data_IF_043602012204
#
_entry.id   IF_043602012204
#
_cell.length_a   1.000
_cell.length_b   1.000
_cell.length_c   1.000
_cell.angle_alpha   90.00
_cell.angle_beta   90.00
_cell.angle_gamma   90.00
#
_symmetry.space_group_name_H-M   'P 1'
#
loop_
_entity.id
_entity.type
_entity.pdbx_description
1 polymer ?
#
# COMPACT_ATOMS: atom_id res chain seq x y z
N UNK A 1 6.56 16.68 -2.06
CA UNK A 1 5.44 16.62 -2.87
C UNK A 1 5.69 17.59 -4.28
N UNK A 2 5.21 18.81 -4.05
CA UNK A 2 5.55 19.89 -5.69
C UNK A 2 6.46 19.57 -6.02
N UNK A 3 7.81 19.56 -5.49
CA UNK A 3 9.25 19.56 -5.85
C UNK A 3 9.56 17.78 -6.46
N UNK A 4 8.72 16.81 -6.38
CA UNK A 4 8.50 15.54 -6.75
C UNK A 4 7.39 15.25 -7.74
N UNK A 5 6.60 16.17 -8.12
CA UNK A 5 5.32 15.95 -9.09
C UNK A 5 4.99 17.82 -9.24
N UNK A 6 6.24 17.81 -9.97
CA UNK A 6 6.40 19.26 -10.52
C UNK A 6 4.85 19.68 -11.89
N UNK A 7 4.38 18.33 -12.14
CA UNK A 7 3.32 18.29 -13.37
C UNK A 7 1.93 18.49 -13.05
N UNK A 8 1.98 17.94 -11.53
CA UNK A 8 0.36 17.85 -10.69
C UNK A 8 -0.10 19.40 -10.81
N UNK A 9 -1.08 20.08 -11.16
CA UNK A 9 -1.22 21.11 -10.50
C UNK A 9 -2.05 21.16 -8.98
N UNK A 10 -1.81 22.52 -8.24
CA UNK A 10 -1.75 21.96 -6.70
C UNK A 10 -3.35 21.76 -6.79
N UNK A 11 -4.70 22.55 -7.04
CA UNK A 11 -5.54 22.11 -6.96
C UNK A 11 -6.35 20.59 -6.85
N UNK A 12 -4.92 19.73 -7.30
CA UNK A 12 -5.22 18.20 -7.29
C UNK A 12 -4.32 17.64 -5.90
N UNK A 13 -4.08 18.21 -5.18
CA UNK A 13 -3.52 18.12 -4.53
C UNK A 13 -4.16 18.51 -3.18
N UNK A 14 -4.74 17.40 -2.38
CA UNK A 14 -5.53 17.39 -1.18
C UNK A 14 -4.35 17.35 0.01
N UNK A 15 -4.72 18.16 1.04
CA UNK A 15 -4.00 18.24 2.36
C UNK A 15 -4.89 17.91 2.91
N UNK A 16 -4.64 17.08 3.84
CA UNK A 16 -5.39 16.09 4.93
C UNK A 16 -4.99 16.72 6.37
N UNK A 17 -6.17 17.32 6.55
CA UNK A 17 -5.93 18.27 8.48
C UNK A 17 -5.46 17.24 9.73
N UNK A 18 -5.61 15.71 9.31
CA UNK A 18 -4.94 14.89 10.37
C UNK A 18 -5.20 13.20 9.50
N UNK A 19 -4.24 12.37 10.22
CA UNK A 19 -3.88 11.42 9.23
C UNK A 19 -5.12 10.58 9.76
N UNK A 20 -5.77 9.94 8.94
CA UNK A 20 -7.00 9.04 9.14
C UNK A 20 -6.63 7.16 8.38
N UNK A 21 -5.64 7.33 8.29
CA UNK A 21 -5.30 6.05 7.45
C UNK A 21 -6.13 6.20 5.82
N UNK A 22 -6.11 5.13 5.03
CA UNK A 22 -6.56 5.29 3.72
C UNK A 22 -7.62 5.69 3.13
N UNK A 23 -8.89 5.28 3.84
CA UNK A 23 -9.95 5.05 3.72
C UNK A 23 -11.00 6.42 3.43
N UNK A 24 -10.82 7.52 4.91
CA UNK A 24 -10.63 8.85 4.36
C UNK A 24 -10.27 9.67 3.69
N UNK A 25 -8.84 9.49 3.34
CA UNK A 25 -8.41 10.07 1.91
C UNK A 25 -9.04 9.68 1.17
N UNK A 26 -9.46 8.66 0.57
CA UNK A 26 -9.63 7.91 -0.65
C UNK A 26 -11.28 8.42 -0.91
N UNK A 27 -12.19 8.40 0.33
CA UNK A 27 -13.39 8.52 0.20
C UNK A 27 -13.28 10.30 -0.21
N UNK A 28 -12.42 11.20 0.43
CA UNK A 28 -12.70 12.43 0.13
C UNK A 28 -12.35 12.84 -1.05
N UNK A 29 -11.10 12.00 -1.73
CA UNK A 29 -10.61 12.16 -3.17
C UNK A 29 -11.92 12.17 -4.11
N UNK A 30 -12.40 10.63 -3.45
CA UNK A 30 -13.24 9.79 -4.58
C UNK A 30 -14.60 11.20 -4.68
N UNK A 31 -15.06 11.83 -3.62
CA UNK A 31 -16.36 12.83 -3.52
C UNK A 31 -15.80 14.11 -4.51
N UNK A 32 -14.22 14.53 -4.52
CA UNK A 32 -14.13 15.31 -4.92
C UNK A 32 -14.33 15.53 -6.57
N UNK A 33 -13.61 13.72 -6.76
CA UNK A 33 -13.69 13.55 -8.41
C UNK A 33 -15.11 13.33 -8.66
N UNK A 34 -16.28 12.62 -8.00
CA UNK A 34 -17.53 12.26 -8.52
C UNK A 34 -18.42 13.91 -8.23
N UNK A 35 -18.07 14.92 -7.76
CA UNK A 35 -18.51 16.22 -8.07
C UNK A 35 -18.01 16.95 -9.65
N UNK A 36 -16.72 16.93 -9.48
CA UNK A 36 -16.85 16.82 -11.08
C UNK A 36 -16.69 16.26 -12.55
N UNK A 37 -16.53 15.19 -12.00
CA UNK A 37 -17.39 13.99 -13.17
C UNK A 37 -17.95 12.96 -12.40
N UNK A 38 -18.98 13.01 -12.59
CA UNK A 38 -19.97 11.78 -11.61
C UNK A 38 -19.94 10.12 -12.44
N UNK A 39 -19.61 9.96 -13.74
CA UNK A 39 -19.08 8.89 -14.28
C UNK A 39 -18.07 8.17 -14.68
N UNK A 40 -17.04 9.01 -13.60
CA UNK A 40 -15.80 8.51 -13.03
C UNK A 40 -15.03 7.15 -12.68
N UNK A 41 -13.91 6.40 -13.43
CA UNK A 41 -13.94 5.23 -13.11
C UNK A 41 -12.17 5.73 -11.94
N UNK A 42 -12.09 5.38 -10.91
CA UNK A 42 -10.79 5.76 -10.39
C UNK A 42 -10.25 4.68 -10.08
N UNK A 43 -8.73 4.90 -10.40
CA UNK A 43 -7.68 3.77 -9.78
C UNK A 43 -7.23 4.57 -8.26
N UNK A 44 -7.23 3.62 -7.49
CA UNK A 44 -6.35 4.27 -6.05
C UNK A 44 -5.32 3.55 -6.11
N UNK A 45 -4.00 3.70 -5.85
CA UNK A 45 -2.69 3.46 -5.81
C UNK A 45 -1.85 4.06 -5.10
N UNK A 46 -1.37 3.60 -4.32
CA UNK A 46 -0.27 3.34 -2.75
C UNK A 46 0.99 4.06 -3.68
N UNK A 47 1.93 5.26 -3.33
CA UNK A 47 3.05 5.83 -3.53
C UNK A 47 4.07 5.38 -3.50
N UNK A 48 4.18 4.37 -3.10
CA UNK A 48 5.63 3.48 -1.94
C UNK A 48 5.72 2.43 -2.71
N UNK A 49 5.27 1.74 -4.09
CA UNK A 49 4.76 0.50 -4.77
C UNK A 49 6.26 0.01 -5.92
N UNK A 50 6.54 -1.05 -5.88
CA UNK A 50 7.30 -1.22 -7.01
C UNK A 50 6.69 -2.16 -8.23
N UNK A 51 6.83 -1.60 -9.52
CA UNK A 51 6.11 -2.73 -10.37
C UNK A 51 6.95 -3.01 -11.41
N UNK A 52 7.51 -3.89 -11.27
CA UNK A 52 8.41 -4.36 -11.93
C UNK A 52 8.53 -4.34 -13.52
N UNK A 53 7.09 -4.65 -14.09
CA UNK A 53 6.77 -5.05 -15.42
C UNK A 53 5.56 -3.68 -15.74
N UNK A 54 6.29 -2.45 -16.34
CA UNK A 54 4.84 -1.16 -16.57
C UNK A 54 3.99 -1.62 -17.75
N UNK A 55 4.45 -2.31 -18.78
CA UNK A 55 3.42 -3.06 -19.51
C UNK A 55 2.27 -3.92 -19.04
N UNK A 56 2.31 -4.65 -18.26
CA UNK A 56 1.60 -5.67 -17.92
C UNK A 56 0.98 -4.73 -16.94
N UNK A 57 1.36 -3.68 -16.37
CA UNK A 57 0.31 -2.74 -15.14
C UNK A 57 -0.56 -2.49 -16.02
N UNK A 58 0.17 -1.44 -17.12
CA UNK A 58 -1.10 -0.39 -18.00
C UNK A 58 -2.03 -1.88 -18.47
N UNK A 59 -1.78 -2.54 -19.07
CA UNK A 59 -2.68 -3.41 -19.23
C UNK A 59 -3.77 -4.40 -18.75
N UNK A 60 -3.26 -4.44 -17.55
CA UNK A 60 -3.75 -4.66 -16.14
C UNK A 60 -4.68 -3.45 -15.81
N UNK A 61 -4.51 -2.66 -15.55
CA UNK A 61 -5.23 -1.74 -15.57
C UNK A 61 -6.60 -0.95 -16.61
N UNK A 62 -6.08 -0.90 -17.70
CA UNK A 62 -7.24 -1.28 -19.00
C UNK A 62 -7.99 -2.35 -18.82
N UNK A 63 -8.07 -3.16 -18.61
CA UNK A 63 -8.85 -4.56 -18.27
C UNK A 63 -10.10 -4.18 -16.94
N UNK A 64 -9.27 -3.43 -15.70
CA UNK A 64 -9.95 -3.64 -15.01
C UNK A 64 -10.98 -2.52 -15.21
N UNK A 65 -9.72 -1.11 -15.58
CA UNK A 65 -11.14 -0.02 -15.71
C UNK A 65 -12.49 -0.22 -16.76
N UNK A 66 -11.97 -1.56 -17.79
CA UNK A 66 -13.51 -1.85 -18.86
C UNK A 66 -13.91 -2.39 -18.05
N UNK A 67 -13.94 -3.61 -16.83
CA UNK A 67 -14.52 -4.16 -16.17
C UNK A 67 -16.01 -3.22 -15.02
N UNK A 68 -15.07 -2.34 -14.46
CA UNK A 68 -15.83 -1.70 -13.13
C UNK A 68 -16.61 -0.55 -14.16
N UNK A 69 -16.09 -0.40 -15.57
CA UNK A 69 -17.06 0.51 -16.27
C UNK A 69 -18.68 0.06 -16.82
N UNK A 70 -18.46 -1.08 -16.62
CA UNK A 70 -19.94 -2.44 -17.14
C UNK A 70 -20.55 -2.85 -16.12
N UNK A 71 -19.75 -2.45 -14.24
CA UNK A 71 -20.30 -3.80 -13.35
C UNK A 71 -20.27 -2.47 -12.27
N UNK A 72 -21.05 -2.46 -11.27
CA UNK A 72 -21.01 -1.07 -10.15
C UNK A 72 -20.22 -2.34 -8.99
N UNK A 73 -19.15 -2.17 -9.03
CA UNK A 73 -17.95 -3.10 -8.30
C UNK A 73 -17.11 -2.73 -7.55
N UNK A 74 -16.32 -2.92 -6.96
CA UNK A 74 -14.59 -2.63 -6.46
C UNK A 74 -13.99 -3.92 -6.54
N UNK A 75 -12.86 -3.54 -7.26
CA UNK A 75 -11.78 -4.11 -8.05
C UNK A 75 -10.37 -4.59 -7.37
N UNK A 76 -10.39 -5.13 -6.52
CA UNK A 76 -8.63 -5.15 -6.19
C UNK A 76 -7.78 -6.15 -7.18
N UNK A 77 -6.59 -5.37 -7.53
CA UNK A 77 -5.44 -6.01 -7.90
C UNK A 77 -4.63 -6.94 -7.24
N UNK A 78 -5.04 -8.22 -7.57
CA UNK A 78 -4.16 -9.19 -6.89
C UNK A 78 -2.94 -9.63 -7.48
N UNK A 79 -1.79 -9.86 -6.64
CA UNK A 79 -0.55 -10.38 -7.07
C UNK A 79 -0.02 -11.86 -6.82
N UNK A 80 0.24 -12.99 -7.49
CA UNK A 80 0.40 -14.40 -7.17
C UNK A 80 1.39 -14.38 -6.16
N UNK A 81 1.50 -15.10 -4.61
CA UNK A 81 2.55 -15.08 -4.16
C UNK A 81 3.52 -15.75 -4.46
N UNK A 82 4.78 -15.44 -4.56
CA UNK A 82 6.19 -16.02 -4.62
C UNK A 82 6.71 -16.36 -3.75
N UNK A 83 6.30 -15.99 -2.47
CA UNK A 83 6.26 -16.17 -0.78
C UNK A 83 5.82 -16.34 -0.13
N UNK A 84 6.15 -16.94 1.14
CA UNK A 84 4.72 -16.76 2.46
C UNK A 84 5.59 -15.51 3.20
N UNK A 85 5.00 -14.01 2.83
CA UNK A 85 4.98 -13.20 3.57
C UNK A 85 4.02 -12.53 4.30
N UNK A 86 4.29 -12.44 5.62
CA UNK A 86 3.39 -11.92 6.87
C UNK A 86 2.95 -10.64 7.00
N UNK A 87 3.71 -9.84 6.01
CA UNK A 87 3.45 -8.37 6.16
C UNK A 87 2.89 -8.04 4.93
N UNK A 88 2.02 -9.17 4.14
CA UNK A 88 1.23 -7.97 3.06
C UNK A 88 -0.07 -8.86 3.72
N UNK A 89 -1.30 -8.19 2.99
CA UNK A 89 -2.46 -8.68 2.94
C UNK A 89 -2.79 -10.15 2.10
N UNK A 90 -3.95 -10.90 2.09
CA UNK A 90 -4.12 -11.89 1.49
C UNK A 90 -5.41 -12.17 0.95
N UNK A 91 -5.90 -12.20 -0.34
CA UNK A 91 -7.38 -12.28 -0.71
C UNK A 91 -7.35 -13.90 -1.28
N UNK A 92 -8.53 -13.95 -1.04
CA UNK A 92 -8.92 -15.49 -1.04
C UNK A 92 -10.05 -15.27 -2.40
N UNK A 93 -9.28 -16.11 -3.17
CA UNK A 93 -10.65 -16.47 -4.16
C UNK A 93 -11.64 -17.60 -4.22
N UNK A 94 -12.79 -16.43 -4.29
CA UNK A 94 -14.30 -16.99 -4.86
C UNK A 94 -14.52 -17.58 -6.05
N UNK A 95 -16.15 -17.34 -6.55
CA UNK A 95 -16.35 -17.89 -7.34
C UNK A 95 -15.90 -16.99 -8.81
N UNK A 96 -15.33 -17.52 -9.61
CA UNK A 96 -15.19 -16.74 -10.88
C UNK A 96 -15.98 -15.79 -11.48
N UNK A 97 -15.96 -14.59 -11.88
CA UNK A 97 -17.05 -13.58 -12.75
C UNK A 97 -17.07 -14.33 -14.15
N UNK A 98 -17.91 -13.35 -14.63
CA UNK A 98 -18.18 -13.12 -16.05
C UNK A 98 -16.90 -13.31 -16.98
N UNK A 99 -15.71 -12.61 -16.05
CA UNK A 99 -14.28 -11.87 -16.83
C UNK A 99 -13.18 -13.09 -16.05
N UNK A 100 -12.51 -13.61 -17.34
CA UNK A 100 -11.66 -14.22 -17.23
C UNK A 100 -10.74 -13.38 -16.21
N UNK A 101 -10.00 -14.64 -15.38
CA UNK A 101 -9.04 -13.80 -13.71
C UNK A 101 -9.72 -12.46 -13.23
N UNK A 102 -10.80 -12.98 -13.32
CA UNK A 102 -11.60 -11.69 -12.46
C UNK A 102 -12.32 -12.88 -11.59
N UNK A 103 -12.28 -12.53 -10.13
CA UNK A 103 -13.26 -13.86 -9.01
C UNK A 103 -13.51 -12.74 -7.95
N UNK A 104 -14.75 -13.26 -7.48
CA UNK A 104 -15.17 -13.05 -5.91
C UNK A 104 -14.59 -12.53 -4.92
N UNK A 105 -14.46 -11.85 -4.11
CA UNK A 105 -13.62 -11.77 -2.87
C UNK A 105 -14.00 -12.65 -1.84
N UNK A 106 -13.77 -14.02 -2.07
CA UNK A 106 -14.37 -14.85 -0.67
C UNK A 106 -13.89 -14.50 0.86
N UNK A 107 -12.62 -14.09 1.04
CA UNK A 107 -12.16 -13.81 2.21
C UNK A 107 -10.92 -13.00 2.04
N UNK A 108 -10.96 -11.87 2.98
CA UNK A 108 -9.72 -11.68 3.32
C UNK A 108 -8.43 -11.58 4.43
N UNK A 109 -7.58 -11.31 4.85
CA UNK A 109 -6.52 -11.58 6.05
C UNK A 109 -5.36 -10.52 5.69
N UNK A 110 -5.88 -10.02 6.15
CA UNK A 110 -4.80 -8.65 6.66
C UNK A 110 -3.25 -9.10 7.87
N UNK A 111 -2.03 -9.30 7.04
CA UNK A 111 -0.67 -9.44 7.99
C UNK A 111 -1.00 -10.78 8.67
N UNK A 112 -1.10 -12.02 8.00
CA UNK A 112 -1.49 -13.02 8.71
C UNK A 112 -0.61 -13.33 9.56
N UNK A 113 -0.28 -14.45 10.80
CA UNK A 113 0.81 -15.20 11.27
C UNK A 113 1.45 -16.27 10.45
N UNK A 114 3.07 -16.13 10.32
CA UNK A 114 3.82 -16.51 9.28
C UNK A 114 3.54 -17.98 8.99
N UNK A 115 2.94 -19.00 9.91
CA UNK A 115 2.36 -20.16 9.34
C UNK A 115 1.11 -20.43 8.19
N UNK A 116 0.10 -19.41 8.68
CA UNK A 116 -1.15 -19.09 7.96
C UNK A 116 -0.66 -18.33 6.47
N UNK A 117 0.41 -17.19 6.46
CA UNK A 117 1.24 -16.89 4.80
C UNK A 117 1.42 -18.02 4.36
N UNK A 118 2.15 -19.00 5.33
CA UNK A 118 2.97 -20.27 4.12
C UNK A 118 1.72 -21.01 3.94
N UNK A 119 0.61 -21.65 4.44
CA UNK A 119 -0.31 -22.13 3.95
C UNK A 119 -1.27 -21.32 2.67
N UNK A 120 -1.33 -20.62 2.99
CA UNK A 120 -2.26 -19.54 1.67
C UNK A 120 -0.98 -19.05 0.87
N UNK A 121 0.32 -19.57 1.01
CA UNK A 121 1.01 -19.57 -0.44
C UNK A 121 0.77 -20.70 -0.96
N UNK A 122 0.97 -21.81 -0.39
CA UNK A 122 0.86 -23.49 -0.77
C UNK A 122 -0.51 -23.60 -1.35
N UNK A 123 -1.75 -23.26 -1.07
CA UNK A 123 -2.99 -23.14 -1.37
C UNK A 123 -3.05 -23.03 -2.88
N UNK A 124 -2.63 -21.68 -3.25
CA UNK A 124 -2.67 -21.37 -4.36
C UNK A 124 -3.89 -20.22 -4.55
N UNK A 125 -5.03 -20.56 -3.68
CA UNK A 125 -6.20 -19.85 -3.52
C UNK A 125 -6.10 -18.55 -3.52
N UNK A 126 -4.64 -18.03 -2.60
CA UNK A 126 -4.72 -16.93 -1.80
C UNK A 126 -3.76 -15.67 -3.23
N UNK A 127 -3.79 -14.68 -3.24
CA UNK A 127 -3.23 -13.85 -3.82
C UNK A 127 -3.14 -12.45 -2.90
N UNK A 128 -1.94 -12.01 -3.30
CA UNK A 128 -1.68 -11.00 -2.32
C UNK A 128 -2.59 -9.63 -3.16
N UNK A 129 -2.93 -8.46 -1.57
CA UNK A 129 -3.70 -7.44 -2.00
C UNK A 129 -2.67 -6.46 -2.33
N UNK A 130 -2.58 -5.63 -3.57
CA UNK A 130 -1.44 -4.70 -3.89
C UNK A 130 -1.80 -3.41 -3.09
N UNK A 131 -3.13 -3.17 -2.44
CA UNK A 131 -3.45 -2.03 -2.26
C UNK A 131 -3.90 -1.37 -3.29
N UNK A 132 -3.73 -1.40 -4.54
CA UNK A 132 -4.28 -1.03 -6.17
C UNK A 132 -5.21 -1.63 -5.83
N UNK A 133 -6.70 -0.36 -5.88
CA UNK A 133 -8.19 -0.82 -6.12
C UNK A 133 -8.83 -0.02 -7.99
N UNK A 134 -9.91 -0.35 -8.24
CA UNK A 134 -10.63 0.15 -9.04
C UNK A 134 -11.59 0.23 -8.99
N UNK A 135 -12.64 1.05 -9.08
CA UNK A 135 -14.01 1.24 -9.04
C UNK A 135 -14.47 2.54 -9.80
N UNK A 136 -15.99 2.31 -9.97
CA UNK A 136 -16.26 3.82 -10.87
C UNK A 136 -16.83 4.90 -9.50
N UNK A 137 -16.37 6.10 -9.44
CA UNK A 137 -16.96 6.73 -8.33
C UNK A 137 -18.08 6.95 -7.38
N UNK A 138 -19.33 6.85 -8.12
CA UNK A 138 -20.54 6.28 -7.46
C UNK A 138 -20.36 5.00 -6.37
N UNK A 139 -20.03 4.17 -6.97
CA UNK A 139 -20.18 2.60 -6.05
C UNK A 139 -19.37 2.96 -4.97
N UNK A 140 -17.82 3.54 -5.26
CA UNK A 140 -16.95 3.43 -4.19
C UNK A 140 -17.67 4.72 -3.29
N UNK A 141 -18.22 5.60 -3.44
CA UNK A 141 -18.50 6.20 -2.71
C UNK A 141 -20.15 5.68 -1.59
N UNK A 142 -21.07 5.08 -2.45
CA UNK A 142 -22.03 4.30 -1.69
C UNK A 142 -21.56 3.02 -1.15
N UNK A 143 -20.51 2.52 -1.17
CA UNK A 143 -19.87 1.83 -0.34
C UNK A 143 -19.16 2.37 0.93
N UNK A 144 -18.84 3.73 0.91
CA UNK A 144 -18.30 4.29 1.78
C UNK A 144 -19.53 4.91 2.65
N UNK A 145 -20.53 5.16 2.35
CA UNK A 145 -21.83 5.25 3.18
C UNK A 145 -22.22 4.65 3.88
N UNK A 146 -22.00 2.84 3.61
CA UNK A 146 -22.00 1.89 4.88
C UNK A 146 -21.24 1.32 5.13
N UNK A 147 -19.73 2.29 5.26
CA UNK A 147 -18.79 1.36 5.73
C UNK A 147 -18.63 2.88 7.12
N UNK A 148 -19.08 4.27 6.98
CA UNK A 148 -18.97 5.22 7.61
C UNK A 148 -19.83 5.82 8.42
N UNK A 149 -19.52 6.29 9.70
CA UNK A 149 -21.09 6.60 10.17
C UNK A 149 -21.33 7.66 9.62
N UNK A 150 -22.59 8.32 10.15
CA UNK A 150 -23.59 9.26 9.89
C UNK A 150 -22.85 11.05 9.60
N UNK A 151 -21.90 10.65 10.50
CA UNK A 151 -21.16 12.12 9.81
C UNK A 151 -20.46 12.36 8.29
N UNK A 152 -20.18 11.12 7.57
CA UNK A 152 -19.97 11.07 6.04
C UNK A 152 -21.07 11.12 5.10
N UNK A 153 -22.20 11.15 5.63
CA UNK A 153 -23.43 11.26 4.77
C UNK A 153 -24.16 12.80 4.69
N UNK A 154 -23.48 13.44 5.44
CA UNK A 154 -23.46 15.05 5.65
C UNK A 154 -22.88 15.54 4.60
N UNK A 155 -21.84 14.98 3.84
CA UNK A 155 -20.90 14.97 2.45
C UNK A 155 -21.98 15.02 1.32
N UNK A 156 -22.95 15.88 1.05
CA UNK A 156 -23.44 15.92 -0.20
C UNK A 156 -23.16 16.34 -1.49
N UNK A 157 -22.42 14.71 -1.92
CA UNK A 157 -21.53 14.75 -3.21
C UNK A 157 -22.77 14.71 -4.33
N UNK A 158 -23.66 15.04 -3.75
CA UNK A 158 -25.09 14.81 -5.12
C UNK A 158 -25.34 16.46 -4.56
N UNK A 159 -24.86 17.53 -4.13
CA UNK A 159 -25.08 18.86 -4.26
C UNK A 159 -24.53 19.74 -5.70
N UNK A 160 -25.23 19.98 -6.57
CA UNK A 160 -24.40 20.50 -7.72
C UNK A 160 -23.97 21.72 -7.36
N UNK A 161 -23.89 22.34 -6.45
CA UNK A 161 -23.69 23.61 -6.03
C UNK A 161 -22.71 23.48 -4.79
N UNK A 162 -21.80 22.93 -4.63
CA UNK A 162 -20.99 22.72 -3.32
C UNK A 162 -19.82 23.32 -4.23
N UNK A 163 -19.29 24.66 -3.23
CA UNK A 163 -18.09 24.66 -3.96
C UNK A 163 -16.31 24.42 -3.46
N UNK A 164 -15.07 24.31 -3.90
CA UNK A 164 -14.39 23.82 -3.23
C UNK A 164 -13.90 24.73 -1.87
N UNK A 165 -14.62 26.09 -1.70
CA UNK A 165 -14.60 26.40 -0.36
C UNK A 165 -15.00 25.78 0.57
N UNK A 166 -16.49 25.57 0.39
CA UNK A 166 -17.10 24.92 1.34
C UNK A 166 -16.87 23.06 1.29
N UNK A 167 -16.42 22.75 0.56
CA UNK A 167 -15.64 21.65 0.51
C UNK A 167 -14.45 21.78 1.60
N UNK A 168 -13.62 22.32 1.86
CA UNK A 168 -12.78 22.54 2.54
C UNK A 168 -12.85 23.18 3.68
N UNK A 169 -13.90 23.66 4.02
CA UNK A 169 -14.22 23.97 5.47
C UNK A 169 -15.35 23.03 5.94
N UNK A 170 -16.09 21.60 5.22
CA UNK A 170 -16.52 20.57 5.64
C UNK A 170 -15.54 20.11 6.08
N UNK A 171 -14.36 19.72 5.51
CA UNK A 171 -13.52 18.41 5.55
C UNK A 171 -12.41 19.11 6.50
N UNK A 172 -12.52 20.60 7.08
CA UNK A 172 -12.38 20.95 8.51
C UNK A 172 -12.77 20.99 9.54
N UNK A 173 -14.04 20.58 9.19
CA UNK A 173 -14.57 20.57 11.11
C UNK A 173 -15.04 19.12 11.26
N UNK A 174 -15.16 17.99 9.78
CA UNK A 174 -15.60 16.61 9.87
C UNK A 174 -14.68 15.67 9.83
N UNK A 175 -13.44 15.51 9.34
CA UNK A 175 -12.78 14.78 8.76
C UNK A 175 -11.98 14.19 10.27
N UNK A 176 -11.89 15.21 11.57
CA UNK A 176 -11.30 14.87 12.26
C UNK A 176 -12.16 13.04 13.62
N UNK A 177 -13.19 13.55 12.82
CA UNK A 177 -14.15 12.47 13.18
C UNK A 177 -14.45 11.33 12.71
N UNK A 178 -13.68 11.01 11.58
CA UNK A 178 -13.34 9.76 10.89
C UNK A 178 -13.18 8.90 11.66
N UNK A 179 -13.51 8.06 11.56
CA UNK A 179 -12.66 6.35 11.88
C UNK A 179 -11.17 6.45 11.47
N UNK A 180 -9.93 5.73 12.05
CA UNK A 180 -9.06 5.86 11.74
C UNK A 180 -8.61 4.59 11.44
N UNK A 181 -9.31 4.00 9.42
CA UNK A 181 -9.26 2.96 8.71
C UNK A 181 -8.97 2.59 7.74
N UNK A 182 -8.22 1.18 7.36
CA UNK A 182 -7.80 1.23 6.06
C UNK A 182 -8.57 1.00 5.08
N UNK A 183 -8.46 0.99 3.67
CA UNK A 183 -9.01 1.14 2.76
C UNK A 183 -9.31 -0.36 2.48
N UNK A 184 -8.42 -1.37 2.55
CA UNK A 184 -8.55 -2.30 2.85
C UNK A 184 -9.66 -3.49 3.36
N UNK A 185 -9.56 -2.76 4.92
CA UNK A 185 -10.81 -3.20 5.90
C UNK A 185 -12.33 -2.27 5.62
N UNK A 186 -12.17 -1.32 5.08
CA UNK A 186 -13.65 -0.83 5.09
C UNK A 186 -13.68 -1.26 3.35
N UNK A 187 -13.31 -2.14 2.64
CA UNK A 187 -13.54 -2.84 1.44
C UNK A 187 -13.34 -4.76 1.39
N UNK A 188 -12.71 -4.91 1.59
CA UNK A 188 -12.27 -6.39 1.88
C UNK A 188 -12.80 -7.32 2.32
N UNK A 189 -12.55 -6.56 4.09
CA UNK A 189 -13.64 -7.27 5.39
C UNK A 189 -15.26 -7.31 5.10
N UNK A 190 -15.45 -6.06 4.41
CA UNK A 190 -17.14 -6.59 4.03
C UNK A 190 -17.61 -6.87 2.77
N UNK A 191 -16.74 -8.30 2.73
CA UNK A 191 -17.17 -9.61 1.62
C UNK A 191 -18.50 -9.50 1.50
N UNK A 192 -19.70 -9.00 1.06
CA UNK A 192 -21.15 -9.00 0.94
C UNK A 192 -21.16 -8.09 0.04
N UNK A 193 -20.35 -7.06 -0.08
CA UNK A 193 -20.72 -5.47 -1.11
C UNK A 193 -19.81 -5.76 -2.47
N UNK A 194 -20.43 -6.95 -3.70
CA UNK A 194 -20.06 -6.92 -4.58
C UNK A 194 -18.22 -6.26 -5.02
N UNK A 195 -17.29 -7.14 -4.36
CA UNK A 195 -16.07 -6.87 -4.01
C UNK A 195 -15.08 -7.99 -4.84
N UNK A 196 -14.23 -7.86 -6.13
CA UNK A 196 -13.60 -8.31 -7.00
C UNK A 196 -12.34 -8.40 -6.77
N UNK A 197 -11.60 -9.56 -7.01
CA UNK A 197 -10.12 -9.69 -7.25
C UNK A 197 -9.85 -9.96 -8.77
N UNK A 198 -8.63 -8.97 -9.12
CA UNK A 198 -8.51 -9.72 -10.60
C UNK A 198 -6.92 -10.41 -10.27
N UNK A 199 -6.38 -10.96 -11.07
CA UNK A 199 -5.61 -11.54 -10.98
C UNK A 199 -4.25 -10.98 -11.61
N UNK A 200 -3.16 -10.58 -11.29
CA UNK A 200 -2.57 -9.45 -12.00
C UNK A 200 -0.66 -10.09 -11.95
N UNK A 201 0.49 -10.10 -13.47
CA UNK A 201 1.44 -10.49 -13.30
C UNK A 201 2.30 -9.79 -13.86
N UNK A 202 2.59 -8.71 -13.32
CA UNK A 202 2.95 -7.25 -13.28
C UNK A 202 4.50 -7.15 -12.42
N UNK A 203 4.53 -8.10 -11.56
CA UNK A 203 5.70 -8.14 -10.61
C UNK A 203 5.82 -6.60 -9.73
N UNK A 204 5.44 -7.15 -8.54
CA UNK A 204 4.77 -6.05 -7.50
C UNK A 204 5.36 -6.82 -6.01
N UNK A 205 6.26 -5.67 -5.45
CA UNK A 205 6.75 -5.31 -3.97
C UNK A 205 5.90 -4.21 -3.44
N UNK A 206 5.84 -4.58 -2.14
CA UNK A 206 5.51 -2.69 -1.60
C UNK A 206 7.04 -2.46 -0.91
N UNK A 207 7.70 -1.71 -0.94
CA UNK A 207 8.89 -1.16 -0.99
C UNK A 207 9.85 -0.95 1.42
N UNK A 208 7.89 -1.02 1.33
CA UNK A 208 8.05 -0.84 3.21
C UNK A 208 8.53 -2.22 4.05
N UNK A 209 9.10 -2.60 3.16
CA UNK A 209 10.12 -3.59 3.94
C UNK A 209 11.49 -3.74 3.75
N UNK A 210 12.62 -4.22 4.28
CA UNK A 210 13.99 -4.57 3.89
C UNK A 210 14.25 -5.62 2.68
N UNK A 211 13.24 -6.83 2.87
CA UNK A 211 13.10 -7.85 2.34
C UNK A 211 12.96 -7.12 0.66
N UNK A 212 12.02 -7.02 0.59
CA UNK A 212 11.55 -6.30 -0.95
C UNK A 212 12.66 -4.93 -1.72
N UNK A 213 13.22 -4.28 -0.77
CA UNK A 213 14.39 -3.66 -1.21
C UNK A 213 15.69 -4.33 -1.50
N UNK A 214 15.88 -5.64 -0.55
CA UNK A 214 16.94 -6.55 -1.11
C UNK A 214 16.95 -7.48 -2.42
N UNK A 215 15.41 -7.90 -2.84
CA UNK A 215 15.19 -8.20 -4.36
C UNK A 215 15.31 -7.45 -5.32
N UNK A 216 14.83 -6.32 -5.53
CA UNK A 216 15.08 -5.02 -6.15
C UNK A 216 16.29 -4.39 -6.60
N UNK A 217 16.96 -4.75 -5.71
CA UNK A 217 18.17 -3.41 -5.91
C UNK A 217 19.65 -4.41 -6.32
N UNK A 218 20.46 -3.68 -7.21
CA UNK A 218 21.79 -4.67 -7.51
C UNK A 218 22.64 -5.49 -6.43
N UNK A 219 22.43 -7.15 -6.62
CA UNK A 219 23.31 -7.70 -5.79
C UNK A 219 24.90 -7.24 -5.76
N UNK A 220 26.06 -6.99 -4.57
CA UNK A 220 26.95 -6.96 -5.09
C UNK A 220 27.96 -8.32 -4.94
N UNK A 221 28.93 -8.79 -5.06
CA UNK A 221 29.31 -10.09 -4.40
C UNK A 221 28.94 -10.80 -3.62
N UNK A 222 28.54 -12.47 -3.43
CA UNK A 222 27.81 -13.08 -2.55
C UNK A 222 26.78 -12.46 -2.09
N UNK A 223 25.68 -12.11 -2.87
CA UNK A 223 24.89 -11.67 -2.66
C UNK A 223 24.33 -10.73 -1.61
N UNK A 224 24.77 -9.97 -1.07
CA UNK A 224 25.19 -8.45 -0.30
C UNK A 224 24.49 -7.32 -1.53
N UNK A 225 23.69 -6.53 -0.57
CA UNK A 225 23.27 -5.16 -1.25
C UNK A 225 23.44 -4.18 -0.74
N UNK A 226 24.71 -3.41 -1.19
CA UNK A 226 24.87 -2.11 -0.96
C UNK A 226 24.39 -0.85 -1.46
N UNK A 227 23.64 -0.08 -0.42
CA UNK A 227 22.69 1.21 -1.06
C UNK A 227 23.53 2.16 -0.64
N UNK A 228 24.25 3.11 -2.07
CA UNK A 228 25.34 3.95 -1.92
C UNK A 228 25.84 4.32 -1.08
N UNK A 229 27.14 3.55 -0.25
CA UNK A 229 27.59 3.48 0.56
C UNK A 229 29.10 3.47 0.56
N UNK A 230 29.82 3.32 1.11
CA UNK A 230 31.36 3.14 0.95
C UNK A 230 31.62 1.69 1.77
N UNK A 231 31.94 1.05 1.05
CA UNK A 231 32.37 -0.28 2.34
C UNK A 231 33.11 -1.49 1.62
N UNK A 232 33.97 -2.28 2.51
CA UNK A 232 34.87 -3.31 2.63
C UNK A 232 34.14 -4.20 3.36
N UNK A 233 33.55 -5.33 2.29
CA UNK A 233 33.44 -6.76 2.56
C UNK A 233 34.57 -7.58 2.61
N UNK A 234 34.56 -8.40 3.54
CA UNK A 234 35.38 -9.87 3.87
C UNK A 234 34.50 -11.06 4.27
N UNK A 235 34.37 -12.12 3.71
CA UNK A 235 33.67 -13.36 3.95
C UNK A 235 32.53 -13.04 4.34
N UNK A 236 32.02 -11.89 3.88
CA UNK A 236 30.32 -11.12 4.15
C UNK A 236 29.61 -11.60 3.04
N UNK A 237 28.23 -12.41 3.58
CA UNK A 237 27.12 -12.82 2.87
C UNK A 237 25.87 -12.16 2.75
N UNK A 238 24.79 -12.07 1.52
CA UNK A 238 23.61 -12.35 1.85
C UNK A 238 22.87 -10.86 2.77
N UNK A 239 23.38 -9.86 3.27
CA UNK A 239 23.51 -8.86 3.90
C UNK A 239 23.02 -7.58 2.93
N UNK A 240 22.33 -6.53 3.70
CA UNK A 240 21.92 -5.41 3.25
C UNK A 240 22.62 -4.06 4.07
N UNK A 241 23.14 -2.87 3.04
CA UNK A 241 24.07 -2.50 3.88
C UNK A 241 23.64 -0.93 3.48
N UNK A 242 23.37 0.04 4.21
CA UNK A 242 22.76 1.29 3.89
C UNK A 242 23.77 2.28 5.13
N UNK A 243 24.54 2.96 4.88
CA UNK A 243 25.37 3.80 5.35
C UNK A 243 25.37 5.77 5.12
N UNK A 244 25.45 6.39 5.86
CA UNK A 244 25.27 7.98 5.65
C UNK A 244 26.79 8.04 4.34
N UNK A 245 26.45 8.83 3.34
CA UNK A 245 27.71 9.47 2.83
C UNK A 245 28.86 9.95 3.18
N UNK A 246 30.08 9.67 3.05
CA UNK A 246 31.61 9.48 3.17
C UNK A 246 31.78 9.18 4.74
N UNK A 247 30.78 7.58 4.98
CA UNK A 247 31.19 7.10 6.01
C UNK A 247 31.51 5.74 5.53
N UNK A 248 33.11 4.85 6.03
CA UNK A 248 33.43 3.82 5.59
C UNK A 248 33.08 2.97 6.55
N UNK A 249 32.50 1.90 5.79
CA UNK A 249 32.03 0.29 6.83
C UNK A 249 32.90 -0.74 6.54
N UNK A 250 33.43 -1.58 7.75
CA UNK A 250 34.52 -2.42 7.64
C UNK A 250 33.35 -3.45 8.08
N UNK A 251 33.53 -4.63 7.56
CA UNK A 251 32.42 -5.90 7.65
C UNK A 251 32.89 -6.98 7.49
N UNK A 252 33.29 -7.83 8.04
CA UNK A 252 34.04 -9.21 8.57
C UNK A 252 32.88 -10.36 8.62
N UNK A 253 32.87 -11.49 7.99
CA UNK A 253 32.16 -12.80 8.84
C UNK A 253 30.90 -12.44 8.54
N UNK A 254 30.22 -11.40 8.59
CA UNK A 254 28.50 -11.38 8.17
C UNK A 254 27.78 -11.43 7.67
N UNK A 255 26.83 -12.49 7.90
CA UNK A 255 25.84 -13.27 7.08
C UNK A 255 25.03 -12.97 7.60
N UNK A 256 24.05 -12.20 6.91
CA UNK A 256 22.36 -12.70 6.61
C UNK A 256 21.86 -11.17 7.78
N UNK A 257 22.21 -10.41 7.44
CA UNK A 257 21.90 -9.07 8.12
C UNK A 257 21.73 -7.88 7.33
N UNK A 258 20.82 -7.19 8.15
CA UNK A 258 20.58 -5.78 7.72
C UNK A 258 21.47 -4.56 8.34
N UNK A 259 22.28 -3.44 8.22
CA UNK A 259 22.90 -2.56 8.23
C UNK A 259 22.54 -1.53 7.83
N UNK A 260 21.79 -0.54 8.70
CA UNK A 260 21.11 0.49 8.35
C UNK A 260 21.97 1.42 9.17
N UNK A 261 22.93 2.74 8.57
CA UNK A 261 22.28 4.21 9.72
C UNK A 261 21.94 5.52 8.75
N UNK A 262 20.87 5.93 9.95
CA UNK A 262 20.59 7.00 9.39
C UNK A 262 20.61 7.85 10.19
N UNK A 263 20.63 9.71 10.39
CA UNK A 263 20.77 10.57 11.70
C UNK A 263 21.19 9.87 12.86
N UNK A 264 22.31 9.54 12.85
CA UNK A 264 23.15 9.00 14.16
C UNK A 264 22.33 7.69 14.79
N UNK A 265 21.43 7.33 14.39
CA UNK A 265 20.87 5.72 14.63
C UNK A 265 21.54 4.70 13.92
N UNK A 266 22.38 3.59 14.56
CA UNK A 266 22.87 2.38 13.17
C UNK A 266 21.83 1.11 14.17
N UNK A 267 21.12 0.81 12.96
CA UNK A 267 20.16 -0.73 12.92
C UNK A 267 21.19 -1.93 12.60
N UNK A 268 21.05 -2.57 13.70
CA UNK A 268 21.78 -4.40 13.00
C UNK A 268 20.73 -5.12 13.39
N UNK A 269 20.25 -6.06 12.85
CA UNK A 269 19.53 -6.87 12.83
C UNK A 269 19.17 -7.95 11.39
N UNK A 270 19.41 -9.44 12.19
CA UNK A 270 18.70 -10.02 11.10
C UNK A 270 18.21 -9.97 10.02
N UNK A 271 18.45 -10.37 9.06
CA UNK A 271 17.00 -10.20 7.68
C UNK A 271 16.03 -10.79 8.05
N UNK A 272 16.07 -11.58 8.20
CA UNK A 272 14.62 -12.80 9.09
C UNK A 272 14.02 -12.07 10.12
N UNK A 273 14.39 -11.07 10.44
CA UNK A 273 13.86 -10.50 11.66
C UNK A 273 12.51 -9.81 10.95
N UNK A 274 11.38 -9.57 11.06
CA UNK A 274 10.22 -8.70 10.60
C UNK A 274 10.19 -7.55 10.47
N UNK A 275 9.23 -6.54 9.74
CA UNK A 275 9.16 -5.38 9.75
C UNK A 275 8.48 -4.88 11.08
N UNK A 276 7.53 -5.43 11.62
CA UNK A 276 7.02 -5.22 12.99
C UNK A 276 7.89 -5.58 13.67
N UNK A 277 9.24 -6.05 14.03
CA UNK A 277 10.41 -5.70 15.14
C UNK A 277 10.87 -4.63 14.87
N UNK A 278 11.22 -4.07 13.86
CA UNK A 278 12.26 -3.01 13.68
C UNK A 278 10.99 -1.68 14.34
N UNK A 279 9.51 -1.78 13.75
CA UNK A 279 8.76 -0.93 14.50
C UNK A 279 8.74 -1.03 16.46
N UNK A 280 8.79 -2.49 16.57
CA UNK A 280 8.89 -2.31 18.12
C UNK A 280 10.24 -1.53 18.46
N UNK A 281 11.17 -1.40 17.20
CA UNK A 281 12.20 -1.03 17.71
C UNK A 281 12.26 0.42 17.95
N UNK A 282 11.75 1.34 16.74
CA UNK A 282 11.35 2.46 16.55
C UNK A 282 10.71 2.98 17.86
N UNK A 283 9.18 1.90 18.50
CA UNK A 283 8.80 2.31 19.52
C UNK A 283 9.65 2.51 21.06
N UNK A 284 10.44 2.07 21.29
CA UNK A 284 11.23 1.19 22.14
C UNK A 284 11.95 2.29 22.58
N UNK A 285 12.79 2.82 21.05
CA UNK A 285 13.65 4.33 21.22
C UNK A 285 13.09 5.34 21.57
N UNK A 286 11.87 5.69 20.84
CA UNK A 286 11.09 6.59 21.46
C UNK A 286 10.17 7.12 22.57
N UNK A 287 9.86 5.69 23.20
CA UNK A 287 9.49 5.76 24.86
C UNK A 287 10.69 6.12 25.66
N UNK A 288 12.14 5.47 25.42
CA UNK A 288 13.27 5.48 26.10
C UNK A 288 13.98 7.21 26.08
N UNK A 289 14.02 7.26 24.61
CA UNK A 289 15.19 8.50 24.00
C UNK A 289 13.77 9.71 23.68
N UNK A 290 12.79 9.53 23.40
CA UNK A 290 11.72 10.46 22.70
C UNK A 290 11.94 10.98 21.60
N UNK A 291 11.81 11.83 20.54
CA UNK A 291 11.31 11.89 19.11
C UNK A 291 12.69 12.11 18.19
N UNK A 292 14.17 12.32 19.12
CA UNK A 292 15.52 12.72 18.57
C UNK A 292 16.14 11.79 17.77
N UNK A 293 15.60 10.36 17.96
CA UNK A 293 16.12 9.42 17.54
C UNK A 293 15.31 8.15 16.72
N UNK A 294 14.29 9.11 16.11
CA UNK A 294 13.00 8.00 15.62
C UNK A 294 12.75 8.44 14.01
#
# INVERSE_FOLDING_TARGET
MKEQLPEVDTKNIIVEPIHRNTAPSVAWAAMRIHHHTPDANIIVSPSDQLILNESSFEHSMEVGISYVTRNNVLLAMGVKPTRAEPGYGYIQLGDLSCKPDVFEVKSFTEKPEREFARMFMESGEFYWNTGIFISNAYHLLDTFEHVFPPVLRELRYDNPNYTEEEEAKFVADNYPRYPNLSLDYAILEQSNNNVYVMKCDFGWADLGTWHAIYEVMHKVPDDNVVMDSEVILEDCKNNIIKLPKGKLGVFNGLEGYIVAEEDGVLLICKKSDNSSMVKKYVNEVRIKYGDEFV
#
